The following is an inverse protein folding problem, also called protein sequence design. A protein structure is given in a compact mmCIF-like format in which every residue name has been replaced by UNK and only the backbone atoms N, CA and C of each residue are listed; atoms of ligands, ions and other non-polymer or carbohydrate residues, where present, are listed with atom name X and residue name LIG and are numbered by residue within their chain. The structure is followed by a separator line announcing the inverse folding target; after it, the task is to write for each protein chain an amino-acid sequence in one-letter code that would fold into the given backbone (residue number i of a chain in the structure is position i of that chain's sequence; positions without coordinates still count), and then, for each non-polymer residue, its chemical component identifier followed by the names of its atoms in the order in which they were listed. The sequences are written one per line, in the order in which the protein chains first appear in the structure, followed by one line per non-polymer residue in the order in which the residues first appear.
data_IF_751590905317
#
_entry.id   IF_751590905317
#
_cell.length_a   1.000
_cell.length_b   1.000
_cell.length_c   1.000
_cell.angle_alpha   90.00
_cell.angle_beta   90.00
_cell.angle_gamma   90.00
#
_symmetry.space_group_name_H-M   'P 1'
#
loop_
_entity.id
_entity.type
_entity.pdbx_description
1 polymer ?
#
# COMPACT_ATOMS: atom_id res chain seq x y z
N UNK A 1 5.61 15.82 4.49
CA UNK A 1 5.16 14.65 3.32
C UNK A 1 5.97 13.55 4.22
N UNK A 2 5.01 12.85 4.27
CA UNK A 2 5.85 11.43 4.75
C UNK A 2 5.47 10.40 3.54
N UNK A 3 6.95 9.16 3.64
CA UNK A 3 7.27 8.30 2.98
C UNK A 3 6.94 7.11 3.56
N UNK A 4 5.55 5.67 3.59
CA UNK A 4 5.77 5.14 3.61
C UNK A 4 5.99 3.90 2.77
N UNK A 5 7.50 3.04 2.92
CA UNK A 5 7.67 1.99 1.85
C UNK A 5 7.02 0.57 2.38
N UNK A 6 6.64 -0.49 1.50
CA UNK A 6 6.46 -1.50 1.56
C UNK A 6 7.48 -2.68 2.24
N UNK A 7 8.18 -2.34 3.41
CA UNK A 7 9.12 -2.79 3.32
C UNK A 7 8.96 -3.38 5.05
N UNK A 8 8.80 -4.51 4.86
CA UNK A 8 9.17 -5.79 6.18
C UNK A 8 10.37 -6.56 6.81
N UNK A 9 11.07 -6.05 7.83
CA UNK A 9 12.59 -6.64 8.48
C UNK A 9 13.17 -6.52 7.72
N UNK A 10 13.73 -5.01 6.98
CA UNK A 10 14.49 -4.75 5.80
C UNK A 10 13.73 -5.09 3.90
N UNK A 11 13.27 -5.73 3.96
CA UNK A 11 12.69 -6.64 3.09
C UNK A 11 11.45 -5.78 2.15
N UNK A 12 11.88 -5.82 0.88
CA UNK A 12 10.97 -4.87 0.20
C UNK A 12 9.75 -5.95 -0.50
N UNK A 13 8.50 -5.51 0.12
CA UNK A 13 7.23 -6.71 -0.14
C UNK A 13 7.02 -5.86 -1.28
N UNK A 14 6.80 -7.09 -2.84
CA UNK A 14 6.57 -6.91 -3.71
C UNK A 14 4.88 -7.59 -4.36
N UNK A 15 4.34 -8.04 -3.27
CA UNK A 15 3.04 -8.61 -3.13
C UNK A 15 1.74 -7.92 -3.10
N UNK A 16 1.04 -7.24 -3.99
CA UNK A 16 0.39 -5.94 -4.64
C UNK A 16 -0.69 -6.03 -3.45
N UNK A 17 -1.75 -6.97 -3.19
CA UNK A 17 -2.76 -6.76 -2.00
C UNK A 17 -2.13 -6.72 -0.86
N UNK A 18 -0.71 -6.95 -0.35
CA UNK A 18 -0.38 -6.51 0.88
C UNK A 18 0.04 -5.03 0.82
N UNK A 19 0.42 -4.49 -0.49
CA UNK A 19 0.93 -3.43 -1.12
C UNK A 19 -0.42 -2.29 -0.54
N UNK A 20 -1.66 -2.67 -1.09
CA UNK A 20 -3.01 -1.93 -0.61
C UNK A 20 -3.87 -2.18 0.57
N UNK A 21 -3.30 -3.53 1.52
CA UNK A 21 -3.69 -3.70 2.78
C UNK A 21 -3.27 -2.19 3.79
N UNK A 22 -2.01 -2.36 3.28
CA UNK A 22 -0.96 -1.36 4.06
C UNK A 22 -1.69 0.38 4.06
N UNK A 23 -1.63 0.26 2.67
CA UNK A 23 -2.77 1.73 2.23
C UNK A 23 -3.62 2.28 3.44
N UNK A 24 -4.35 0.55 3.39
CA UNK A 24 -5.72 0.69 4.20
C UNK A 24 -5.65 0.88 5.22
N UNK A 25 -4.70 0.20 6.00
CA UNK A 25 -4.26 0.09 7.25
C UNK A 25 -3.93 1.75 7.61
N UNK A 26 -2.55 2.44 7.04
CA UNK A 26 -2.13 4.08 7.21
C UNK A 26 -3.78 4.57 7.30
N UNK A 27 -4.46 4.53 6.50
CA UNK A 27 -5.77 5.78 6.03
C UNK A 27 -6.33 5.68 7.89
N UNK A 28 -6.40 4.25 7.59
CA UNK A 28 -7.52 4.38 9.35
C UNK A 28 -6.71 4.31 10.33
N UNK A 29 -5.69 4.28 10.97
CA UNK A 29 -4.79 4.19 11.78
C UNK A 29 -3.89 5.17 12.37
N UNK A 30 -3.52 5.71 11.21
CA UNK A 30 -2.46 6.16 11.25
C UNK A 30 -2.61 8.01 10.77
N UNK A 31 -2.80 9.15 11.76
CA UNK A 31 -3.19 10.41 11.37
C UNK A 31 -2.24 11.06 11.86
N UNK A 32 -1.03 11.83 10.79
CA UNK A 32 -0.14 12.81 10.29
C UNK A 32 -0.75 14.14 9.99
N UNK A 33 -0.42 15.13 9.99
CA UNK A 33 -0.92 16.42 9.85
C UNK A 33 -0.51 17.14 8.30
N UNK A 34 0.33 16.33 7.92
CA UNK A 34 0.87 15.93 6.71
C UNK A 34 0.63 14.72 5.36
N UNK A 35 0.71 14.87 4.42
CA UNK A 35 0.68 14.04 3.02
C UNK A 35 1.15 13.37 3.64
N UNK A 36 0.98 11.87 3.25
CA UNK A 36 1.46 10.22 2.89
C UNK A 36 1.47 9.88 1.66
N UNK A 37 3.00 9.54 1.62
CA UNK A 37 3.13 9.00 -0.38
C UNK A 37 3.48 7.17 0.22
N UNK A 38 2.44 6.56 -0.75
CA UNK A 38 2.97 4.66 -0.48
C UNK A 38 3.29 4.70 -2.07
N UNK A 39 5.13 4.21 -2.44
CA UNK A 39 5.47 3.61 -3.34
C UNK A 39 5.01 2.34 -3.16
N UNK A 40 4.82 1.35 -4.34
CA UNK A 40 4.91 0.24 -4.26
C UNK A 40 5.17 -0.47 -5.76
N UNK A 41 5.46 -1.48 -5.80
CA UNK A 41 5.44 -1.81 -7.16
C UNK A 41 5.20 -3.05 -7.16
N UNK A 42 4.55 -4.32 -7.99
CA UNK A 42 4.01 -5.59 -7.38
C UNK A 42 4.48 -6.77 -8.48
N UNK A 43 4.94 -7.92 -8.14
CA UNK A 43 4.70 -9.03 -9.19
C UNK A 43 3.45 -8.58 -9.76
N UNK A 44 3.75 -9.52 -11.15
CA UNK A 44 2.27 -9.59 -12.05
C UNK A 44 1.00 -10.05 -11.20
N UNK A 45 0.27 -9.25 -11.02
CA UNK A 45 -1.03 -9.29 -10.73
C UNK A 45 -2.63 -8.65 -12.03
N UNK A 46 -3.54 -8.41 -11.27
CA UNK A 46 -4.60 -8.27 -11.89
C UNK A 46 -5.26 -7.24 -10.66
N UNK A 47 -5.49 -6.17 -10.67
CA UNK A 47 -5.33 -5.16 -9.42
C UNK A 47 -7.27 -4.78 -10.10
N UNK A 48 -8.17 -5.00 -9.25
CA UNK A 48 -9.65 -4.34 -10.14
C UNK A 48 -10.13 -3.56 -9.32
N UNK A 49 -11.02 -2.46 -9.50
CA UNK A 49 -11.67 -1.40 -8.67
C UNK A 49 -12.63 -2.27 -8.01
N UNK A 50 -12.81 -1.42 -6.95
CA UNK A 50 -13.90 -1.67 -5.70
C UNK A 50 -15.62 -3.01 -6.46
N UNK A 51 -15.76 -1.84 -7.24
CA UNK A 51 -16.86 -2.26 -8.29
C UNK A 51 -17.23 -3.33 -9.01
N UNK A 52 -16.18 -3.76 -9.67
CA UNK A 52 -16.43 -4.47 -10.84
C UNK A 52 -16.10 -6.00 -10.39
N UNK A 53 -16.42 -6.73 -11.37
CA UNK A 53 -16.66 -8.48 -11.49
C UNK A 53 -15.42 -9.35 -12.19
N UNK A 54 -14.30 -9.89 -11.18
CA UNK A 54 -13.45 -10.27 -11.24
C UNK A 54 -13.44 -11.76 -12.67
#
# INVERSE_FOLDING_TARGET
MYLIEPIRNGEYITDGAIALAMQVYVNQHIFLDEDILFPYYCDPKVEIGRFQNT
#
